data_IF_313344595704
#
_entry.id   IF_313344595704
#
_cell.length_a   1.000
_cell.length_b   1.000
_cell.length_c   1.000
_cell.angle_alpha   90.00
_cell.angle_beta   90.00
_cell.angle_gamma   90.00
#
_symmetry.space_group_name_H-M   'P 1'
#
loop_
_entity.id
_entity.type
_entity.pdbx_description
1 polymer ?
#
# COMPACT_ATOMS: atom_id res chain seq x y z
N UNK A 1 -13.79 -10.52 0.28
CA UNK A 1 -13.53 -10.33 0.08
C UNK A 1 -12.52 -10.40 0.08
N UNK A 2 -12.23 -10.44 0.31
CA UNK A 2 -12.28 -9.79 0.58
C UNK A 2 -11.16 -10.68 0.75
N UNK A 3 -11.17 -11.24 0.84
CA UNK A 3 -10.21 -11.29 0.84
C UNK A 3 -9.85 -12.06 0.36
N UNK A 4 -10.38 -12.32 0.26
CA UNK A 4 -9.41 -12.82 -0.62
C UNK A 4 -8.94 -12.55 -1.31
N UNK A 5 -9.29 -12.55 -1.38
CA UNK A 5 -8.56 -12.13 -2.19
C UNK A 5 -7.32 -12.73 -2.53
N UNK A 6 -7.14 -12.11 -2.16
CA UNK A 6 -6.12 -12.17 -2.55
C UNK A 6 -5.17 -13.07 -1.79
N UNK A 7 -5.19 -13.78 -1.36
CA UNK A 7 -4.49 -14.23 -0.42
C UNK A 7 -4.13 -15.35 -0.78
N UNK A 8 -4.91 -15.96 -1.32
CA UNK A 8 -4.37 -16.54 -1.33
C UNK A 8 -3.70 -17.72 -2.14
N UNK A 9 -3.11 -17.47 -2.31
CA UNK A 9 -2.32 -18.27 -3.21
C UNK A 9 -1.16 -18.13 -2.74
N UNK A 10 -0.68 -17.93 -1.39
CA UNK A 10 0.65 -17.71 -0.74
C UNK A 10 1.66 -18.98 -1.03
N UNK A 11 0.90 -20.14 -0.98
CA UNK A 11 1.53 -21.06 -0.98
C UNK A 11 2.36 -21.63 -2.51
N UNK A 12 1.21 -21.12 -3.52
CA UNK A 12 2.03 -21.45 -4.94
C UNK A 12 3.23 -20.45 -4.64
N UNK A 13 2.90 -19.30 -4.37
CA UNK A 13 3.17 -17.73 -4.44
C UNK A 13 4.84 -18.30 -3.70
N UNK A 14 4.67 -18.70 -2.65
CA UNK A 14 6.40 -19.37 -1.69
C UNK A 14 6.89 -20.29 -2.54
N UNK A 15 6.39 -21.26 -3.47
CA UNK A 15 7.30 -21.94 -4.22
C UNK A 15 7.95 -21.19 -5.36
N UNK A 16 6.72 -20.10 -5.83
CA UNK A 16 7.58 -19.43 -7.19
C UNK A 16 8.76 -18.83 -6.78
N UNK A 17 8.96 -17.91 -5.00
CA UNK A 17 9.91 -17.44 -4.97
C UNK A 17 11.46 -18.14 -4.58
N UNK A 18 10.97 -19.18 -3.77
CA UNK A 18 11.54 -20.21 -3.52
C UNK A 18 13.00 -20.48 -4.87
N UNK A 19 12.16 -20.35 -5.89
CA UNK A 19 12.95 -20.85 -7.36
C UNK A 19 13.68 -19.73 -7.39
N UNK A 20 13.07 -18.32 -8.06
CA UNK A 20 13.48 -17.23 -8.33
C UNK A 20 14.57 -16.32 -7.82
N UNK A 21 14.33 -16.68 -6.57
CA UNK A 21 15.06 -15.85 -4.86
C UNK A 21 15.91 -16.31 -5.09
N UNK A 22 16.80 -17.31 -6.52
CA UNK A 22 18.09 -17.01 -6.19
C UNK A 22 18.61 -15.87 -7.11
N UNK A 23 17.78 -15.27 -8.00
CA UNK A 23 18.19 -14.51 -8.78
C UNK A 23 17.91 -12.72 -7.68
N UNK A 24 19.06 -12.45 -7.36
CA UNK A 24 19.09 -11.48 -6.42
C UNK A 24 18.13 -10.12 -6.80
N UNK A 25 18.15 -9.91 -7.90
CA UNK A 25 17.01 -9.01 -8.93
C UNK A 25 15.76 -9.06 -8.52
N UNK A 26 15.04 -10.06 -8.21
CA UNK A 26 13.87 -10.44 -8.58
C UNK A 26 13.38 -10.90 -7.27
N UNK A 27 14.12 -10.70 -6.13
CA UNK A 27 13.72 -10.94 -4.30
C UNK A 27 13.92 -9.41 -4.04
N UNK A 28 14.32 -8.82 -4.71
CA UNK A 28 14.57 -7.34 -4.09
C UNK A 28 13.36 -6.55 -4.74
N UNK A 29 12.99 -6.86 -5.98
CA UNK A 29 11.35 -6.51 -6.65
C UNK A 29 10.22 -6.68 -5.94
N UNK A 30 10.48 -7.63 -5.77
CA UNK A 30 9.33 -8.39 -5.03
C UNK A 30 8.99 -7.88 -3.70
N UNK A 31 10.35 -7.89 -2.86
CA UNK A 31 10.17 -7.14 -1.55
C UNK A 31 9.12 -5.84 -1.37
N UNK A 32 10.13 -4.89 -2.60
CA UNK A 32 9.50 -3.23 -2.56
C UNK A 32 7.82 -3.25 -3.39
N UNK A 33 7.57 -4.61 -3.63
CA UNK A 33 6.10 -4.44 -4.20
C UNK A 33 5.42 -5.01 -3.78
N UNK A 34 5.32 -5.81 -2.44
CA UNK A 34 4.88 -5.92 -1.27
C UNK A 34 4.88 -4.84 -0.39
N UNK A 35 5.94 -4.12 -0.04
CA UNK A 35 5.77 -3.07 0.86
C UNK A 35 4.77 -2.31 0.07
N UNK A 36 4.33 -2.14 -1.18
CA UNK A 36 3.56 -0.92 -1.73
C UNK A 36 2.28 -1.66 -1.52
N UNK A 37 1.77 -2.86 -1.84
CA UNK A 37 1.08 -3.08 -1.44
C UNK A 37 0.17 -3.04 0.24
N UNK A 38 0.98 -3.42 0.81
CA UNK A 38 0.94 -3.31 2.03
C UNK A 38 0.41 -1.96 2.59
N UNK A 39 1.27 -0.70 2.21
CA UNK A 39 0.65 0.34 2.06
C UNK A 39 -0.47 0.60 1.61
N UNK A 40 -0.59 0.49 0.32
CA UNK A 40 -2.02 0.82 -0.07
C UNK A 40 -3.55 0.23 0.50
N UNK A 41 -3.01 -0.85 0.96
CA UNK A 41 -4.27 -1.46 1.94
C UNK A 41 -4.27 -1.18 3.15
N UNK A 42 -3.36 -0.18 3.73
CA UNK A 42 -3.28 0.14 4.86
C UNK A 42 -4.03 1.80 4.50
N UNK A 43 -3.88 1.88 3.37
CA UNK A 43 -4.74 3.42 2.91
C UNK A 43 -6.12 3.24 2.64
N UNK A 44 -6.16 1.86 1.99
CA UNK A 44 -7.97 1.47 1.79
C UNK A 44 -8.91 1.06 3.43
N UNK A 45 -7.85 0.99 3.83
CA UNK A 45 -8.54 -0.23 5.34
C UNK A 45 -8.52 1.96 6.43
N UNK A 46 -7.92 1.93 6.10
CA UNK A 46 -7.87 3.72 7.05
C UNK A 46 -9.22 4.43 6.33
N UNK A 47 -8.88 4.55 5.01
CA UNK A 47 -10.31 5.31 3.92
C UNK A 47 -11.59 4.61 4.50
N UNK A 48 -11.71 3.32 4.61
CA UNK A 48 -12.90 2.46 4.89
C UNK A 48 -13.22 2.92 6.42
N UNK A 49 -12.40 2.90 7.10
CA UNK A 49 -12.72 2.95 8.49
C UNK A 49 -13.44 4.50 8.99
N UNK A 50 -12.80 5.57 8.17
CA UNK A 50 -13.26 6.81 8.33
C UNK A 50 -14.77 6.91 7.59
N UNK A 51 -15.10 6.01 6.49
CA UNK A 51 -16.20 6.26 6.12
C UNK A 51 -16.01 7.31 4.81
N UNK A 52 -15.05 7.44 4.14
CA UNK A 52 -14.58 8.28 3.39
C UNK A 52 -14.85 7.74 1.89
N UNK A 53 -15.33 8.53 0.82
CA UNK A 53 -15.16 8.14 -0.52
C UNK A 53 -13.81 8.51 -1.10
N UNK A 54 -13.69 8.36 -1.91
CA UNK A 54 -12.40 9.03 -2.79
C UNK A 54 -12.52 10.47 -3.23
N UNK A 55 -13.47 10.46 -3.41
CA UNK A 55 -13.95 11.97 -3.72
C UNK A 55 -13.79 13.10 -2.09
N UNK A 56 -13.87 12.47 -1.58
CA UNK A 56 -14.21 13.19 -0.42
C UNK A 56 -12.50 13.52 0.05
N UNK A 57 -11.91 12.38 0.31
CA UNK A 57 -10.48 12.52 0.87
C UNK A 57 -9.85 13.33 -0.03
N UNK A 58 -10.14 13.28 -1.67
CA UNK A 58 -9.79 14.22 -2.29
C UNK A 58 -9.57 15.60 -2.21
N UNK A 59 -10.92 15.88 -1.74
CA UNK A 59 -11.53 17.20 -1.10
C UNK A 59 -10.34 17.55 -0.05
N UNK A 60 -10.61 16.90 1.10
CA UNK A 60 -9.74 17.49 2.33
C UNK A 60 -8.60 17.51 1.81
N UNK A 61 -7.92 16.73 0.86
CA UNK A 61 -6.54 16.96 0.41
C UNK A 61 -6.26 17.94 -0.54
N UNK A 62 -7.45 18.73 -1.52
CA UNK A 62 -7.33 19.50 -1.82
C UNK A 62 -6.64 19.00 -3.69
N UNK A 63 -6.61 17.83 -3.81
CA UNK A 63 -6.81 17.32 -5.43
C UNK A 63 -7.60 16.50 -5.53
N UNK A 64 -7.39 15.56 -6.65
CA UNK A 64 -8.19 14.74 -7.50
C UNK A 64 -8.64 13.82 -7.40
N UNK A 65 -9.73 13.03 -7.34
CA UNK A 65 -9.63 11.78 -7.23
C UNK A 65 -9.20 10.72 -7.82
N UNK A 66 -8.70 11.37 -9.04
CA UNK A 66 -7.65 10.58 -9.92
C UNK A 66 -6.44 10.09 -9.14
N UNK A 67 -5.98 10.99 -8.10
CA UNK A 67 -4.54 11.54 -7.73
C UNK A 67 -5.02 10.45 -6.32
N UNK A 68 -5.83 10.58 -5.97
CA UNK A 68 -6.55 9.97 -4.98
C UNK A 68 -6.40 7.95 -4.95
N UNK A 69 -6.76 7.62 -6.44
CA UNK A 69 -7.31 6.35 -7.11
C UNK A 69 -5.88 5.63 -7.01
N UNK A 70 -4.44 6.66 -7.70
CA UNK A 70 -3.50 6.71 -8.21
C UNK A 70 -2.50 6.29 -6.56
N UNK A 71 -3.04 6.85 -5.50
CA UNK A 71 -2.11 6.86 -3.92
C UNK A 71 -2.28 5.52 -3.39
N UNK A 72 -4.03 5.03 -4.08
CA UNK A 72 -4.47 3.68 -3.33
C UNK A 72 -3.59 2.85 -4.34
N UNK A 73 -3.39 2.96 -5.35
CA UNK A 73 -3.08 1.62 -6.34
C UNK A 73 -1.31 1.30 -5.50
N UNK A 74 -0.74 0.15 -5.63
CA UNK A 74 0.02 -0.35 -5.83
C UNK A 74 1.33 -0.15 -6.95
N UNK A 75 2.20 -0.43 -6.25
CA UNK A 75 3.32 -0.74 -7.64
C UNK A 75 3.89 0.45 -8.57
N UNK A 76 3.13 1.71 -9.08
CA UNK A 76 3.89 2.58 -9.87
C UNK A 76 4.77 3.07 -9.21
N UNK A 77 4.11 3.99 -8.74
CA UNK A 77 4.88 5.30 -7.26
C UNK A 77 4.27 5.32 -6.18
N UNK A 78 5.84 5.33 -5.20
CA UNK A 78 5.43 5.13 -3.95
C UNK A 78 5.17 6.84 -3.76
N UNK A 79 4.06 6.62 -2.93
CA UNK A 79 4.01 8.48 -2.15
C UNK A 79 5.32 9.19 -1.80
N UNK A 80 4.90 10.28 -1.59
CA UNK A 80 6.01 10.54 -0.53
C UNK A 80 5.78 10.94 1.13
N UNK A 81 6.67 10.79 1.94
CA UNK A 81 5.87 11.20 3.57
C UNK A 81 5.09 12.03 3.36
N UNK A 82 4.91 13.11 2.66
CA UNK A 82 4.23 14.51 3.18
C UNK A 82 3.11 14.23 2.25
N UNK A 83 2.99 13.24 1.57
CA UNK A 83 1.81 13.15 0.90
C UNK A 83 1.20 12.08 1.69
N UNK A 84 1.68 11.10 2.03
CA UNK A 84 1.27 10.15 3.40
C UNK A 84 0.79 10.87 4.43
N UNK A 85 1.39 12.13 5.11
CA UNK A 85 1.12 12.47 5.73
C UNK A 85 -0.56 12.99 5.88
N UNK A 86 -0.25 14.30 4.78
CA UNK A 86 -1.67 14.70 4.12
C UNK A 86 -2.65 13.49 3.86
N UNK A 87 -2.84 12.46 3.62
CA UNK A 87 -3.65 11.40 3.29
C UNK A 87 -4.25 11.22 4.63
N UNK A 88 -2.87 10.41 5.63
CA UNK A 88 -3.68 9.83 6.81
C UNK A 88 -4.43 11.51 7.65
N UNK A 89 -4.17 12.33 7.78
CA UNK A 89 -4.65 13.56 8.11
C UNK A 89 -6.23 13.35 7.43
N UNK A 90 -6.10 13.15 6.66
CA UNK A 90 -7.77 13.23 5.49
C UNK A 90 -8.73 12.25 6.45
N UNK A 91 -7.94 11.33 6.35
CA UNK A 91 -8.85 9.73 7.02
C UNK A 91 -8.63 10.09 8.43
N UNK A 92 -8.36 11.19 9.21
CA UNK A 92 -8.04 10.79 10.40
C UNK A 92 -7.32 10.10 11.17
N UNK A 93 -6.17 10.11 11.13
CA UNK A 93 -4.96 9.10 11.32
C UNK A 93 -3.72 9.84 11.04
N UNK A 94 -2.81 9.03 12.10
CA UNK A 94 -1.53 9.67 12.23
C UNK A 94 -0.47 8.76 11.63
N UNK A 95 0.15 9.53 10.67
CA UNK A 95 1.43 8.72 10.22
C UNK A 95 2.63 8.16 11.01
N UNK A 96 2.27 6.72 11.07
CA UNK A 96 3.61 6.51 11.62
C UNK A 96 4.78 5.62 11.16
N UNK A 97 5.94 5.74 11.00
CA UNK A 97 6.92 4.68 9.91
C UNK A 97 7.99 4.64 11.18
N UNK A 98 7.72 3.41 11.09
CA UNK A 98 8.99 2.29 12.21
C UNK A 98 10.47 1.46 11.10
N UNK A 99 11.32 1.81 11.56
CA UNK A 99 12.44 0.47 11.16
C UNK A 99 12.06 -0.58 12.07
N UNK A 100 12.33 -1.44 11.49
CA UNK A 100 12.46 -2.85 12.45
C UNK A 100 13.87 -3.44 12.10
N UNK A 101 14.08 -3.91 13.29
CA UNK A 101 15.40 -4.30 12.83
C UNK A 101 15.40 -5.77 12.33
N UNK A 102 16.28 -6.11 10.92
CA UNK A 102 16.44 -7.19 10.79
C UNK A 102 17.51 -8.10 11.23
N UNK A 103 16.92 -9.53 11.38
CA UNK A 103 17.98 -11.06 12.09
C UNK A 103 18.71 -11.28 11.40
#
# INVERSE_FOLDING_TARGET
MADLKFKPVPHKHKAFLAKAGKRKGFAEAYDALALEYQLADQMLKARARAGLTQDAVAERMGTTKSAISRLESAGKHAPSLATLKRYASAVGCELQVRLVPQK
#
